data_IF_181098617747
#
_entry.id   IF_181098617747
#
_cell.length_a   1.000
_cell.length_b   1.000
_cell.length_c   1.000
_cell.angle_alpha   90.00
_cell.angle_beta   90.00
_cell.angle_gamma   90.00
#
_symmetry.space_group_name_H-M   'P 1'
#
loop_
_entity.id
_entity.type
_entity.pdbx_description
1 polymer ?
#
# COMPACT_ATOMS: atom_id res chain seq x y z
N UNK A 1 -13.15 1.60 -11.09
CA UNK A 1 -13.56 2.21 -9.90
C UNK A 1 -14.25 0.73 -9.33
N UNK A 2 -13.79 -0.02 -8.55
CA UNK A 2 -13.58 -1.49 -8.09
C UNK A 2 -15.14 -1.37 -7.18
N UNK A 3 -16.05 -2.56 -7.50
CA UNK A 3 -16.94 -2.86 -6.64
C UNK A 3 -15.99 -3.05 -5.00
N UNK A 4 -17.25 -2.96 -3.86
CA UNK A 4 -16.85 -3.39 -3.00
C UNK A 4 -16.17 -4.97 -2.54
N UNK A 5 -15.44 -5.32 -2.49
CA UNK A 5 -15.18 -6.55 -2.62
C UNK A 5 -13.64 -6.69 -2.00
N UNK A 6 -13.30 -7.90 -1.01
CA UNK A 6 -11.99 -8.19 -0.67
C UNK A 6 -10.87 -7.77 -1.58
N UNK A 7 -11.47 -8.93 -2.28
CA UNK A 7 -10.44 -8.78 -4.39
C UNK A 7 -9.84 -7.46 -4.23
N UNK A 8 -10.93 -6.70 -4.19
CA UNK A 8 -10.61 -5.39 -4.66
C UNK A 8 -9.65 -4.30 -3.86
N UNK A 9 -9.45 -4.43 -2.40
CA UNK A 9 -8.63 -3.95 -1.06
C UNK A 9 -7.17 -5.07 -1.91
N UNK A 10 -7.35 -6.10 -2.04
CA UNK A 10 -5.78 -6.53 -2.26
C UNK A 10 -5.37 -6.38 -3.35
N UNK A 11 -5.72 -5.57 -4.94
CA UNK A 11 -5.71 -5.33 -6.10
C UNK A 11 -5.22 -3.59 -5.47
N UNK A 12 -6.08 -2.93 -4.67
CA UNK A 12 -5.31 -1.78 -3.87
C UNK A 12 -4.17 -1.75 -3.42
N UNK A 13 -3.71 -2.39 -2.33
CA UNK A 13 -2.34 -2.89 -2.10
C UNK A 13 -1.77 -3.16 -2.94
N UNK A 14 -1.82 -3.90 -3.32
CA UNK A 14 -0.71 -4.28 -4.60
C UNK A 14 -0.66 -3.32 -5.56
N UNK A 15 -1.31 -2.82 -6.33
CA UNK A 15 -0.97 -1.91 -7.12
C UNK A 15 -0.35 -0.22 -6.04
N UNK A 16 -0.73 0.17 -5.11
CA UNK A 16 -0.43 0.75 -4.48
C UNK A 16 0.92 0.73 -3.97
N UNK A 17 1.40 -0.17 -4.11
CA UNK A 17 3.12 -1.00 -3.90
C UNK A 17 3.50 -0.65 -5.02
N UNK A 18 2.91 -1.46 -6.15
CA UNK A 18 3.60 -1.26 -7.63
C UNK A 18 4.08 0.52 -7.63
N UNK A 19 3.36 1.04 -7.51
CA UNK A 19 3.42 2.41 -7.88
C UNK A 19 4.58 3.29 -6.87
N UNK A 20 4.47 3.00 -5.54
CA UNK A 20 5.55 3.08 -4.88
C UNK A 20 7.14 2.63 -5.21
N UNK A 21 6.95 1.60 -5.72
CA UNK A 21 8.03 0.60 -5.74
C UNK A 21 8.68 1.57 -7.08
N UNK A 22 8.03 1.62 -7.92
CA UNK A 22 8.60 2.74 -9.23
C UNK A 22 9.14 4.15 -9.15
N UNK A 23 8.38 4.72 -8.17
CA UNK A 23 8.96 5.81 -7.77
C UNK A 23 10.31 5.84 -7.16
N UNK A 24 10.45 5.15 -6.27
CA UNK A 24 11.53 4.50 -5.19
C UNK A 24 12.85 4.40 -6.38
N UNK A 25 12.59 3.55 -7.25
CA UNK A 25 13.97 3.12 -8.52
C UNK A 25 13.58 4.66 -9.45
N UNK A 26 13.43 5.39 -9.69
CA UNK A 26 13.25 6.64 -10.31
C UNK A 26 13.97 7.68 -9.57
N UNK A 27 13.87 7.69 -8.28
CA UNK A 27 14.56 8.44 -6.94
C UNK A 27 15.42 8.54 -7.22
N UNK A 28 15.84 7.07 -6.72
CA UNK A 28 17.46 6.68 -6.38
C UNK A 28 18.17 6.06 -7.47
N UNK A 29 17.68 6.52 -8.69
CA UNK A 29 18.04 6.30 -10.69
C UNK A 29 18.99 4.69 -10.14
N UNK A 30 17.99 3.76 -9.23
CA UNK A 30 18.70 2.43 -9.33
C UNK A 30 18.02 1.07 -9.72
N UNK A 31 18.06 0.96 -10.94
CA UNK A 31 17.13 -0.22 -11.47
C UNK A 31 17.65 -1.48 -11.83
N UNK A 32 18.39 -2.14 -10.90
CA UNK A 32 19.35 -3.00 -10.61
C UNK A 32 18.40 -4.14 -10.24
N UNK A 33 17.09 -3.64 -9.64
CA UNK A 33 16.40 -4.70 -9.70
C UNK A 33 15.10 -5.54 -10.88
N UNK A 34 15.22 -4.29 -12.15
CA UNK A 34 14.70 -4.48 -13.06
C UNK A 34 15.81 -5.37 -14.16
N UNK A 35 17.11 -5.61 -13.55
CA UNK A 35 17.81 -6.17 -14.30
C UNK A 35 17.79 -8.16 -14.10
N UNK A 36 17.24 -8.41 -14.89
CA UNK A 36 16.97 -9.71 -15.08
C UNK A 36 17.83 -10.24 -15.34
N UNK A 37 18.93 -9.96 -15.94
CA UNK A 37 20.15 -10.64 -16.40
C UNK A 37 21.12 -11.31 -15.39
N UNK A 38 20.84 -10.61 -14.29
CA UNK A 38 21.59 -11.94 -12.89
C UNK A 38 20.40 -12.73 -12.40
N UNK A 39 19.21 -13.35 -12.73
CA UNK A 39 18.67 -14.21 -12.52
C UNK A 39 19.16 -15.40 -13.40
N UNK A 40 19.94 -16.64 -12.90
CA UNK A 40 20.72 -17.55 -13.43
C UNK A 40 19.87 -18.85 -13.35
N UNK A 41 19.34 -19.07 -11.92
CA UNK A 41 18.89 -20.66 -11.82
C UNK A 41 17.32 -20.20 -10.69
N UNK A 42 16.22 -21.04 -10.43
CA UNK A 42 15.10 -20.91 -9.95
C UNK A 42 15.37 -20.31 -8.74
N UNK A 43 16.62 -20.61 -7.69
CA UNK A 43 16.71 -20.51 -6.63
C UNK A 43 16.90 -18.52 -6.37
N UNK A 44 17.91 -18.19 -7.16
CA UNK A 44 17.74 -16.81 -7.60
C UNK A 44 16.51 -15.97 -8.11
N UNK A 45 15.39 -16.35 -8.31
CA UNK A 45 14.21 -16.49 -8.83
C UNK A 45 13.82 -16.03 -7.47
N UNK A 46 13.45 -16.92 -7.12
CA UNK A 46 13.01 -16.74 -5.28
C UNK A 46 13.34 -16.13 -4.99
N UNK A 47 14.88 -15.83 -4.54
CA UNK A 47 15.33 -14.86 -4.03
C UNK A 47 15.00 -13.37 -4.27
N UNK A 48 14.76 -12.87 -5.44
CA UNK A 48 14.58 -11.85 -6.23
C UNK A 48 13.01 -11.86 -5.50
N UNK A 49 11.90 -12.84 -5.87
CA UNK A 49 10.34 -12.38 -5.50
C UNK A 49 10.33 -12.15 -4.28
N UNK A 50 11.39 -12.91 -3.06
CA UNK A 50 11.27 -12.75 -2.14
C UNK A 50 11.42 -11.49 -1.39
N UNK A 51 12.51 -10.75 -2.11
CA UNK A 51 13.33 -9.21 -1.52
C UNK A 51 11.93 -7.89 -1.61
N UNK A 52 11.46 -8.53 -3.50
CA UNK A 52 10.71 -7.45 -3.99
C UNK A 52 8.81 -7.78 -2.90
N UNK A 53 8.48 -8.98 -2.88
CA UNK A 53 7.39 -9.03 -2.46
C UNK A 53 7.06 -9.01 -0.42
N UNK A 54 7.97 -9.70 -0.42
CA UNK A 54 7.92 -9.28 1.67
C UNK A 54 7.23 -8.60 2.08
N UNK A 55 7.75 -7.05 1.31
CA UNK A 55 6.82 -5.90 2.14
C UNK A 55 5.73 -5.79 1.95
N UNK A 56 4.71 -6.00 0.65
CA UNK A 56 3.65 -5.79 0.20
C UNK A 56 2.83 -7.17 0.58
N UNK A 57 3.22 -8.35 0.85
CA UNK A 57 2.66 -8.77 1.58
C UNK A 57 2.39 -9.10 3.39
N UNK A 58 3.48 -8.60 3.45
CA UNK A 58 2.92 -7.85 5.13
C UNK A 58 2.16 -6.92 5.52
N UNK A 59 1.91 -5.44 4.22
CA UNK A 59 0.99 -4.47 3.97
C UNK A 59 -0.01 -5.38 3.78
N UNK A 60 -0.02 -6.46 2.89
CA UNK A 60 -1.97 -6.99 2.80
C UNK A 60 -1.96 -7.94 3.50
N UNK A 61 -1.37 -8.35 4.43
CA UNK A 61 -1.65 -9.26 5.58
C UNK A 61 -2.23 -8.27 6.99
N UNK A 62 -1.37 -7.32 7.46
CA UNK A 62 -1.97 -6.36 8.56
C UNK A 62 -2.51 -5.54 7.67
N UNK A 63 -3.16 -4.83 6.62
CA UNK A 63 -3.59 -4.02 6.89
C UNK A 63 -5.06 -4.45 5.57
N UNK A 64 -5.03 -4.99 4.99
CA UNK A 64 -6.60 -5.57 3.97
C UNK A 64 -7.80 -5.66 5.18
N UNK A 65 -7.50 -6.22 5.99
CA UNK A 65 -8.48 -6.86 6.83
C UNK A 65 -9.43 -5.07 7.32
N UNK A 66 -8.51 -4.44 8.13
CA UNK A 66 -9.48 -3.08 8.29
C UNK A 66 -9.52 -2.13 7.26
N UNK A 67 -9.01 -2.60 6.48
CA UNK A 67 -9.62 -1.48 5.31
C UNK A 67 -10.42 -1.65 4.37
N UNK A 68 -10.58 -3.55 4.85
CA UNK A 68 -11.98 -3.60 3.99
C UNK A 68 -13.47 -3.16 5.02
N UNK A 69 -13.14 -3.43 6.21
CA UNK A 69 -14.13 -3.39 7.49
C UNK A 69 -14.13 -2.14 7.40
N UNK A 70 -12.99 -0.79 7.22
CA UNK A 70 -13.47 0.65 7.09
C UNK A 70 -14.53 1.27 6.01
N UNK A 71 -13.94 0.31 4.71
CA UNK A 71 -15.17 0.55 3.81
C UNK A 71 -16.66 0.16 3.72
N UNK A 72 -16.31 -0.92 4.81
CA UNK A 72 -18.08 -1.28 5.21
C UNK A 72 -19.12 0.49 6.42
N UNK A 73 -18.03 1.13 6.71
CA UNK A 73 -18.83 1.34 7.62
C UNK A 73 -19.83 2.64 7.02
N UNK A 74 -20.92 2.79 6.97
CA UNK A 74 -21.49 3.62 6.41
C UNK A 74 -21.84 5.22 7.20
N UNK A 75 -22.03 5.66 8.33
CA UNK A 75 -20.81 6.82 8.59
C UNK A 75 -19.49 7.07 8.48
N UNK A 76 -19.95 8.62 7.51
CA UNK A 76 -19.00 9.45 6.88
C UNK A 76 -17.72 9.77 7.80
N UNK A 77 -18.16 10.32 9.14
CA UNK A 77 -17.26 10.52 10.01
C UNK A 77 -15.88 9.28 11.04
N UNK A 78 -16.81 8.38 11.10
CA UNK A 78 -16.49 6.79 11.53
C UNK A 78 -15.10 6.41 10.88
N UNK A 79 -16.20 6.33 8.96
CA UNK A 79 -14.96 6.02 8.02
C UNK A 79 -13.83 6.68 8.05
N UNK A 80 -13.96 7.99 8.32
CA UNK A 80 -12.69 9.38 7.87
C UNK A 80 -11.86 9.16 9.27
N UNK A 81 -12.08 8.54 10.65
CA UNK A 81 -11.74 8.30 11.79
C UNK A 81 -10.82 6.65 11.61
N UNK A 82 -11.52 5.83 10.86
CA UNK A 82 -10.93 4.58 11.20
C UNK A 82 -10.29 4.74 9.78
N UNK A 83 -9.80 5.31 8.69
CA UNK A 83 -9.22 5.25 7.86
C UNK A 83 -8.02 6.32 8.02
N UNK A 84 -8.31 6.71 8.55
CA UNK A 84 -6.86 7.85 9.07
C UNK A 84 -6.22 7.58 10.20
N UNK A 85 -6.79 6.43 11.50
CA UNK A 85 -6.08 5.31 12.05
C UNK A 85 -5.34 4.35 11.71
N UNK A 86 -5.95 3.67 10.09
CA UNK A 86 -5.67 2.68 9.61
C UNK A 86 -3.87 3.30 8.93
N UNK A 87 -4.01 4.42 8.14
CA UNK A 87 -3.07 4.62 7.67
C UNK A 87 -1.91 5.68 8.42
N UNK A 88 -2.24 5.69 9.79
CA UNK A 88 -1.65 6.43 10.89
C UNK A 88 -0.52 5.04 11.71
N UNK A 89 -1.34 4.10 11.86
CA UNK A 89 -0.34 2.59 11.96
C UNK A 89 0.27 2.35 11.02
N UNK A 90 -0.08 2.70 9.83
CA UNK A 90 1.05 2.37 8.42
C UNK A 90 1.80 3.30 8.09
N UNK A 91 2.12 4.57 8.73
CA UNK A 91 2.70 5.71 8.79
C UNK A 91 3.90 5.25 10.16
N UNK A 92 3.30 4.83 11.20
CA UNK A 92 3.98 4.49 12.36
C UNK A 92 4.82 3.28 12.35
N UNK A 93 4.12 2.60 12.08
CA UNK A 93 4.99 0.76 11.45
C UNK A 93 6.23 1.33 10.67
N UNK A 94 6.35 1.85 9.69
CA UNK A 94 6.90 1.95 7.98
C UNK A 94 8.31 3.15 9.11
N UNK A 95 7.82 3.77 9.83
CA UNK A 95 8.76 4.73 10.67
C UNK A 95 9.74 3.93 11.02
N UNK A 96 9.22 3.21 11.77
CA UNK A 96 9.74 2.42 12.97
C UNK A 96 10.55 1.53 12.17
N UNK A 97 10.36 0.75 11.29
CA UNK A 97 10.97 -0.26 10.80
C UNK A 97 12.41 0.29 9.52
N UNK A 98 11.85 1.83 8.66
CA UNK A 98 12.98 2.18 8.16
C UNK A 98 13.79 3.37 8.52
N UNK A 99 13.47 4.32 8.99
CA UNK A 99 14.48 5.31 9.06
C UNK A 99 14.68 5.58 10.99
N UNK A 100 13.71 5.43 11.80
CA UNK A 100 13.64 5.62 13.37
C UNK A 100 13.81 6.89 13.73
N UNK A 101 12.98 7.95 12.39
CA UNK A 101 13.42 9.28 12.10
C UNK A 101 11.78 9.76 12.58
N UNK A 102 11.13 10.61 13.48
CA UNK A 102 9.82 11.27 13.35
C UNK A 102 9.45 11.45 12.12
N UNK A 103 10.50 12.44 11.75
CA UNK A 103 9.89 12.85 9.91
C UNK A 103 10.59 12.22 8.90
N UNK A 104 10.28 11.84 8.36
CA UNK A 104 10.54 10.81 6.88
C UNK A 104 9.93 11.51 6.10
N UNK A 105 10.15 11.89 5.08
CA UNK A 105 9.64 12.27 3.99
C UNK A 105 8.89 11.49 2.76
N UNK A 106 9.78 9.97 2.69
CA UNK A 106 9.38 8.91 1.90
C UNK A 106 8.49 8.18 2.29
N UNK A 107 8.83 7.93 3.72
CA UNK A 107 7.25 7.21 4.77
C UNK A 107 5.97 8.84 4.35
N UNK A 108 6.01 9.44 4.19
CA UNK A 108 4.98 10.33 3.90
C UNK A 108 4.23 10.23 2.65
N UNK A 109 5.47 10.21 1.64
CA UNK A 109 5.08 10.33 0.38
C UNK A 109 4.44 8.97 -0.04
N UNK A 110 4.92 7.72 0.60
CA UNK A 110 3.88 6.46 0.74
C UNK A 110 2.24 6.53 1.35
N UNK A 111 2.34 7.54 2.27
CA UNK A 111 1.19 7.18 2.80
C UNK A 111 0.28 8.31 2.20
N UNK A 112 0.65 9.53 1.64
CA UNK A 112 0.00 10.45 0.74
C UNK A 112 -0.90 9.79 -0.57
N UNK A 113 0.16 9.20 -0.82
CA UNK A 113 -0.16 8.63 -2.45
C UNK A 113 -1.16 7.24 -1.86
N UNK A 114 -1.39 6.22 -0.90
CA UNK A 114 -1.67 5.45 -0.62
C UNK A 114 -2.96 5.58 -0.49
N UNK A 115 -3.35 7.00 0.44
CA UNK A 115 -4.18 7.72 0.57
C UNK A 115 -5.04 8.14 -0.90
N UNK A 116 -4.31 9.44 -1.94
CA UNK A 116 -4.81 9.40 -3.06
C UNK A 116 -5.47 8.25 -3.55
N UNK A 117 -4.88 7.20 -3.43
CA UNK A 117 -4.72 6.36 -4.57
C UNK A 117 -6.23 5.44 -3.77
N UNK A 118 -6.39 4.97 -2.51
CA UNK A 118 -7.73 4.26 -1.96
C UNK A 118 -8.96 5.17 -2.35
N UNK A 119 -8.80 6.73 -2.37
CA UNK A 119 -10.18 7.48 -2.61
C UNK A 119 -10.31 7.36 -4.14
N UNK A 120 -9.37 7.36 -4.84
CA UNK A 120 -9.77 7.22 -6.72
C UNK A 120 -10.34 5.59 -6.79
N UNK A 121 -9.96 4.67 -5.80
CA UNK A 121 -10.28 3.15 -6.09
C UNK A 121 -11.55 3.12 -5.22
N UNK A 122 -12.10 3.80 -4.64
CA UNK A 122 -13.52 3.43 -3.90
C UNK A 122 -14.32 4.66 -3.22
N UNK A 123 -14.18 5.73 -4.19
CA UNK A 123 -15.12 7.10 -3.49
C UNK A 123 -16.38 7.11 -4.09
N UNK A 124 -16.28 6.55 -5.08
CA UNK A 124 -18.22 6.23 -5.52
C UNK A 124 -18.69 5.39 -5.20
N UNK A 125 -17.63 4.36 -4.12
CA UNK A 125 -18.76 3.08 -3.30
C UNK A 125 -19.14 3.33 -1.98
N UNK A 126 -18.44 4.58 -1.51
CA UNK A 126 -18.95 5.09 -0.21
C UNK A 126 -20.32 6.29 -0.54
N UNK A 127 -19.85 7.29 -1.56
CA UNK A 127 -21.42 7.95 -2.62
C UNK A 127 -22.21 7.10 -2.38
N UNK A 128 -22.50 5.25 -2.83
CA UNK A 128 -23.66 4.39 -3.31
C UNK A 128 -23.98 4.05 -1.64
N UNK A 129 -23.42 4.02 -0.84
CA UNK A 129 -23.48 3.32 0.35
C UNK A 129 -24.11 4.49 1.67
N UNK A 130 -24.21 5.95 0.90
CA UNK A 130 -24.43 6.67 1.72
C UNK A 130 -25.90 7.58 1.48
N UNK A 131 -26.42 7.11 0.03
CA UNK A 131 -27.73 7.59 -0.52
C UNK A 131 -28.25 6.09 0.15
#
# INVERSE_FOLDING_TARGET
MLKLKFSNVLVYIFVKYLIIFFLFMVKDNNFKLLELNNIKNGQDLFYYLWIILFFPIIDIILFSIPLYYSLKIKNMIYFILSSLTIFGVEYLMNVYFTSQKILDIDVLLKVVIGVILFFIFFYKNKCKLNS
#
